data_IF_275027265158
#
_entry.id   IF_275027265158
#
_cell.length_a   1.000
_cell.length_b   1.000
_cell.length_c   1.000
_cell.angle_alpha   90.00
_cell.angle_beta   90.00
_cell.angle_gamma   90.00
#
_symmetry.space_group_name_H-M   'P 1'
#
loop_
_entity.id
_entity.type
_entity.pdbx_description
1 polymer ?
#
# COMPACT_ATOMS: atom_id res chain seq x y z
N UNK A 1 -0.66 -7.54 -0.88
CA UNK A 1 -0.12 -8.26 -0.52
C UNK A 1 -0.71 -9.50 0.66
N UNK A 2 -1.03 -8.76 1.69
CA UNK A 2 -1.45 -9.56 2.84
C UNK A 2 -2.66 -10.57 2.25
N UNK A 3 -4.06 -10.12 2.07
CA UNK A 3 -4.82 -11.60 1.48
C UNK A 3 -3.90 -12.36 0.68
N UNK A 4 -3.18 -12.20 -0.37
CA UNK A 4 -3.21 -12.62 -1.34
C UNK A 4 -1.85 -13.89 -0.84
N UNK A 5 -1.00 -13.08 -0.13
CA UNK A 5 0.14 -13.91 0.37
C UNK A 5 -0.88 -15.30 1.50
N UNK A 6 -1.50 -14.68 2.23
CA UNK A 6 -1.90 -15.52 3.35
C UNK A 6 -2.93 -16.78 2.30
N UNK A 7 -3.46 -16.54 1.50
CA UNK A 7 -3.98 -17.56 0.79
C UNK A 7 -3.06 -18.25 -0.19
N UNK A 8 -2.01 -18.01 -0.32
CA UNK A 8 -1.42 -18.92 -1.42
C UNK A 8 -0.48 -20.04 -0.03
N UNK A 9 -0.12 -18.95 0.79
CA UNK A 9 0.29 -20.13 2.00
C UNK A 9 -0.61 -21.51 2.38
N UNK A 10 -2.09 -21.23 2.32
CA UNK A 10 -3.60 -21.86 2.61
C UNK A 10 -3.04 -22.84 1.24
N UNK A 11 -2.68 -22.45 0.46
CA UNK A 11 -3.21 -23.22 -0.80
C UNK A 11 -2.04 -24.45 -1.10
N UNK A 12 -0.61 -24.27 -0.28
CA UNK A 12 0.38 -25.07 -0.72
C UNK A 12 0.30 -25.91 0.68
N UNK A 13 -0.63 -26.08 1.13
CA UNK A 13 -0.95 -26.61 2.79
C UNK A 13 -0.45 -26.22 3.69
N UNK A 14 0.09 -25.00 3.69
CA UNK A 14 0.44 -24.31 5.09
C UNK A 14 -0.19 -23.94 6.27
N UNK A 15 -0.27 -24.04 6.96
CA UNK A 15 -0.95 -23.58 8.25
C UNK A 15 -1.21 -22.04 8.27
N UNK A 16 -2.00 -21.56 8.27
CA UNK A 16 -2.15 -20.13 7.87
C UNK A 16 -1.46 -19.30 9.26
N UNK A 17 -0.76 -18.75 9.34
CA UNK A 17 -0.01 -18.20 10.04
C UNK A 17 -0.26 -16.59 10.12
N UNK A 18 -0.50 -15.81 10.76
CA UNK A 18 -0.75 -14.55 10.98
C UNK A 18 0.59 -13.71 10.26
N UNK A 19 0.56 -13.03 9.11
CA UNK A 19 1.83 -12.31 8.77
C UNK A 19 2.54 -11.51 10.22
N UNK A 20 1.91 -11.18 10.92
CA UNK A 20 2.49 -10.48 12.24
C UNK A 20 2.99 -11.49 13.03
N UNK A 21 2.45 -12.39 13.47
CA UNK A 21 3.52 -13.89 14.03
C UNK A 21 4.62 -13.90 13.46
N UNK A 22 4.52 -14.23 12.15
CA UNK A 22 5.64 -14.86 11.77
C UNK A 22 6.63 -13.75 11.43
N UNK A 23 6.80 -12.45 10.91
CA UNK A 23 7.77 -11.45 11.46
C UNK A 23 7.37 -10.82 12.15
N UNK A 24 7.15 -11.22 13.51
CA UNK A 24 7.37 -10.40 15.11
C UNK A 24 6.73 -9.54 15.57
N UNK A 25 5.48 -9.20 14.34
CA UNK A 25 4.78 -7.55 14.04
C UNK A 25 3.32 -7.51 15.01
N UNK A 26 3.17 -6.73 15.69
CA UNK A 26 2.21 -6.89 16.73
C UNK A 26 0.97 -6.68 15.76
N UNK A 27 -0.39 -6.96 16.07
CA UNK A 27 -1.91 -7.08 15.12
C UNK A 27 -2.23 -5.39 14.68
N UNK A 28 -1.73 -4.41 15.93
CA UNK A 28 -1.44 -3.22 15.25
C UNK A 28 -0.69 -3.07 13.95
N UNK A 29 0.52 -3.42 14.03
CA UNK A 29 1.50 -3.01 13.12
C UNK A 29 1.04 -3.64 11.90
N UNK A 30 0.68 -5.09 12.15
CA UNK A 30 0.26 -5.43 10.35
C UNK A 30 -1.04 -5.06 10.02
N UNK A 31 -1.67 -4.82 10.80
CA UNK A 31 -3.02 -3.61 10.22
C UNK A 31 -2.52 -2.30 9.32
N UNK A 32 -1.64 -1.53 10.18
CA UNK A 32 -0.73 -0.59 9.08
C UNK A 32 -0.02 -0.71 7.99
N UNK A 33 0.65 -2.21 8.09
CA UNK A 33 1.46 -2.85 6.86
C UNK A 33 0.10 -3.12 5.61
N UNK A 34 -1.09 -3.64 6.32
CA UNK A 34 -2.01 -3.83 5.11
C UNK A 34 -2.68 -2.39 4.39
N UNK A 35 -2.77 -1.38 5.04
CA UNK A 35 -3.20 -0.48 4.83
C UNK A 35 -2.21 0.41 4.16
N UNK A 36 -0.79 0.64 4.11
CA UNK A 36 0.46 0.68 3.60
C UNK A 36 0.25 0.07 2.10
N UNK A 37 0.12 -1.12 2.02
CA UNK A 37 -0.42 -1.86 0.90
C UNK A 37 -1.03 -1.37 -0.32
N UNK A 38 -2.72 -1.44 0.61
CA UNK A 38 -3.74 -0.59 0.06
C UNK A 38 -3.01 0.49 -0.86
N UNK A 39 -3.12 1.24 -0.27
CA UNK A 39 -2.40 2.83 -0.23
C UNK A 39 -1.54 2.97 -1.47
N UNK A 40 -0.45 2.03 -1.70
CA UNK A 40 0.73 1.66 -2.32
C UNK A 40 -0.47 1.20 -3.58
N UNK A 41 -1.11 0.03 -4.06
CA UNK A 41 -2.10 -0.21 -5.02
C UNK A 41 -2.52 0.61 -5.48
N UNK A 42 -3.51 1.31 -5.20
CA UNK A 42 -4.17 2.29 -5.50
C UNK A 42 -3.19 3.54 -6.01
N UNK A 43 -2.42 3.86 -5.59
CA UNK A 43 -1.12 4.84 -6.25
C UNK A 43 -1.13 4.54 -7.16
N UNK A 44 -0.44 3.50 -7.83
CA UNK A 44 0.07 2.77 -8.59
C UNK A 44 -0.86 2.75 -9.61
N UNK A 45 -2.05 2.16 -9.44
CA UNK A 45 -2.97 1.77 -10.29
C UNK A 45 -3.71 3.36 -10.63
N UNK A 46 -4.06 4.92 -9.79
CA UNK A 46 -4.25 5.84 -10.41
C UNK A 46 -2.97 6.42 -11.41
N UNK A 47 -1.57 6.35 -11.00
CA UNK A 47 -0.58 6.77 -11.63
C UNK A 47 -0.71 6.24 -13.21
N UNK A 48 -0.70 4.87 -13.35
CA UNK A 48 -0.63 4.21 -14.57
C UNK A 48 -2.25 4.82 -15.58
N UNK A 49 -2.91 5.18 -14.83
CA UNK A 49 -4.23 5.52 -15.20
C UNK A 49 -4.02 6.68 -15.94
N UNK A 50 -3.36 7.72 -15.31
CA UNK A 50 -3.46 8.92 -15.88
C UNK A 50 -2.01 9.03 -16.56
N UNK A 51 -1.60 7.77 -16.90
CA UNK A 51 -0.20 8.07 -18.03
C UNK A 51 0.66 8.92 -17.13
N UNK A 52 0.93 8.40 -15.71
CA UNK A 52 2.04 9.82 -15.15
C UNK A 52 3.60 8.70 -14.82
N UNK A 53 4.36 9.56 -15.59
CA UNK A 53 5.73 8.89 -14.55
C UNK A 53 6.17 8.71 -13.53
N UNK A 54 7.11 7.88 -13.42
CA UNK A 54 7.11 7.89 -11.34
C UNK A 54 8.12 8.89 -10.98
N UNK A 55 8.68 9.69 -11.93
CA UNK A 55 9.67 10.71 -12.14
C UNK A 55 8.68 11.91 -12.17
N UNK A 56 7.57 11.74 -12.76
CA UNK A 56 6.48 13.03 -12.79
C UNK A 56 5.95 13.32 -11.39
N UNK A 57 5.23 11.64 -10.97
CA UNK A 57 5.06 11.77 -9.77
C UNK A 57 5.82 12.16 -8.58
N UNK A 58 7.46 11.82 -8.85
CA UNK A 58 8.24 12.39 -7.46
C UNK A 58 8.35 13.38 -7.76
N UNK A 59 7.33 14.25 -9.24
CA UNK A 59 8.33 15.78 -9.12
C UNK A 59 6.80 16.29 -8.14
N UNK A 60 5.98 16.03 -8.41
CA UNK A 60 4.40 16.71 -8.09
C UNK A 60 4.78 15.90 -6.29
N UNK A 61 4.74 15.32 -5.55
CA UNK A 61 5.15 15.35 -4.27
C UNK A 61 5.86 15.91 -3.67
N UNK A 62 7.11 16.11 -4.25
CA UNK A 62 8.80 16.66 -3.97
C UNK A 62 9.51 16.18 -3.44
N UNK A 63 9.88 14.72 -3.92
CA UNK A 63 10.99 13.63 -3.57
C UNK A 63 11.74 13.21 -4.98
N UNK A 64 12.32 11.88 -4.72
CA UNK A 64 13.05 11.76 -5.82
C UNK A 64 12.19 10.26 -6.31
N UNK A 65 12.68 10.20 -7.54
CA UNK A 65 12.07 8.86 -8.27
C UNK A 65 12.38 7.83 -7.13
N UNK A 66 13.55 7.65 -7.04
CA UNK A 66 13.66 6.68 -6.15
C UNK A 66 12.56 6.24 -5.19
N UNK A 67 12.63 7.58 -4.22
CA UNK A 67 11.07 7.56 -3.07
C UNK A 67 10.16 7.09 -3.47
N UNK A 68 9.86 7.73 -5.24
CA UNK A 68 7.92 6.44 -5.47
C UNK A 68 8.24 5.44 -5.43
N UNK A 69 9.71 5.22 -6.10
CA UNK A 69 10.00 3.20 -6.45
C UNK A 69 9.91 2.38 -5.36
N UNK A 70 10.39 3.10 -4.23
CA UNK A 70 10.08 2.08 -2.54
C UNK A 70 8.75 2.27 -2.22
N UNK A 71 8.02 3.43 -2.54
CA UNK A 71 6.16 3.43 -1.80
C UNK A 71 5.87 2.58 -2.76
N UNK A 72 5.92 1.97 -3.93
CA UNK A 72 5.47 0.98 -4.82
C UNK A 72 5.85 -0.14 -4.46
N UNK A 73 7.14 -0.55 -4.41
CA UNK A 73 7.81 -1.73 -4.26
C UNK A 73 7.91 -2.28 -2.69
N UNK A 74 8.35 -1.11 -2.21
CA UNK A 74 8.14 -1.75 -0.50
C UNK A 74 7.70 -0.39 0.57
N UNK A 75 6.22 -0.29 0.43
CA UNK A 75 5.44 0.24 0.91
C UNK A 75 5.13 -0.31 2.60
N UNK A 76 5.39 -0.93 2.68
CA UNK A 76 5.45 -1.24 4.15
C UNK A 76 6.61 -0.67 4.86
N UNK A 77 7.55 -0.49 4.02
CA UNK A 77 9.01 0.52 4.55
C UNK A 77 8.79 2.01 4.34
N UNK A 78 7.25 2.60 3.25
CA UNK A 78 7.00 3.98 3.79
C UNK A 78 6.38 4.33 4.77
N UNK A 79 6.37 5.57 5.06
CA UNK A 79 5.57 6.06 5.81
C UNK A 79 4.09 6.59 4.94
N UNK A 80 2.67 6.06 6.03
CA UNK A 80 1.62 6.01 5.48
C UNK A 80 1.21 7.56 4.66
N UNK A 81 1.89 8.47 5.55
CA UNK A 81 1.71 9.93 5.25
C UNK A 81 2.21 10.32 3.44
N UNK A 82 3.60 9.66 3.08
CA UNK A 82 3.93 10.10 1.79
C UNK A 82 3.33 9.16 0.74
N UNK A 83 2.19 7.69 1.37
CA UNK A 83 1.40 7.54 0.39
C UNK A 83 0.30 8.12 0.19
N UNK A 84 -0.02 8.54 0.96
CA UNK A 84 -1.35 9.62 0.96
C UNK A 84 -1.38 10.67 0.30
N UNK A 85 -0.03 11.58 1.02
CA UNK A 85 0.60 12.49 0.08
C UNK A 85 0.58 12.28 -1.86
N UNK A 86 1.17 10.78 -1.89
CA UNK A 86 0.97 10.74 -3.51
C UNK A 86 -0.32 11.23 -4.23
N UNK A 87 -1.14 10.17 -3.08
CA UNK A 87 -2.41 9.92 -4.07
C UNK A 87 -3.18 11.42 -4.11
N UNK A 88 -2.56 12.64 -3.06
CA UNK A 88 -3.24 13.70 -3.03
C UNK A 88 -2.79 14.24 -4.39
N UNK A 89 -1.74 14.17 -4.82
CA UNK A 89 -1.05 14.65 -5.69
C UNK A 89 -1.49 14.16 -7.22
N UNK A 90 -1.91 13.09 -7.02
CA UNK A 90 -2.78 12.63 -8.38
C UNK A 90 -4.06 12.98 -8.56
N UNK A 91 -4.50 13.81 -7.28
CA UNK A 91 -5.51 14.44 -7.60
C UNK A 91 -6.71 13.10 -6.85
N UNK A 92 -6.11 12.41 -6.23
CA UNK A 92 -7.21 11.44 -5.66
C UNK A 92 -8.16 12.05 -4.64
N UNK A 93 -9.11 11.93 -4.45
CA UNK A 93 -10.58 12.59 -3.28
C UNK A 93 -9.87 12.29 -1.98
N UNK A 94 -10.03 12.66 -1.24
CA UNK A 94 -10.40 11.75 -0.18
C UNK A 94 -11.68 10.87 0.15
N UNK A 95 -12.52 10.85 -0.27
CA UNK A 95 -13.22 9.81 -0.11
C UNK A 95 -13.04 8.79 -1.02
N UNK A 96 -11.71 8.87 -2.18
CA UNK A 96 -11.56 7.57 -2.26
C UNK A 96 -10.43 6.84 -1.46
N UNK A 97 -9.93 8.02 -0.48
CA UNK A 97 -8.99 7.47 0.16
C UNK A 97 -9.66 6.54 1.14
N UNK A 98 -10.69 6.99 1.73
CA UNK A 98 -10.97 6.79 2.83
C UNK A 98 -11.92 5.25 2.45
N UNK A 99 -12.49 4.81 1.01
CA UNK A 99 -12.73 4.14 0.60
C UNK A 99 -12.09 2.93 0.69
N UNK A 100 -10.60 3.26 0.16
CA UNK A 100 -9.41 2.23 0.65
C UNK A 100 -9.30 1.37 2.01
N UNK A 101 -9.20 2.63 2.61
CA UNK A 101 -9.03 2.10 4.16
C UNK A 101 -10.47 1.51 4.53
N UNK A 102 -11.61 1.46 3.78
CA UNK A 102 -12.99 0.64 4.19
C UNK A 102 -12.81 -0.31 4.01
N UNK A 103 -12.39 -0.34 2.56
CA UNK A 103 -12.11 -1.73 2.50
C UNK A 103 -10.87 -3.02 3.32
N UNK A 104 -10.05 -2.64 3.47
CA UNK A 104 -9.00 -2.79 4.17
C UNK A 104 -9.63 -3.25 5.83
N UNK A 105 -10.40 -3.09 6.08
CA UNK A 105 -11.13 -3.44 7.08
C UNK A 105 -12.16 -3.88 6.81
N UNK A 106 -13.12 -3.82 5.89
CA UNK A 106 -14.48 -4.89 4.99
C UNK A 106 -13.11 -6.22 5.02
N UNK A 107 -12.22 -6.87 4.68
CA UNK A 107 -11.47 -7.34 4.17
C UNK A 107 -11.26 -8.72 5.46
N UNK A 108 -11.53 -8.29 7.03
CA UNK A 108 -11.04 -8.84 8.04
C UNK A 108 -12.20 -9.35 7.80
#
# INVERSE_FOLDING_TARGET
MKEIKRKKLEENGYKVIDSAEWLGLSSEEAKLVDIRVALAEELERVRKEKGITQAELARKVGTKQSGIARMINNPDACSMDNLIKGLIALGVPISKIAACLLLCAGGN
#
